data_IF_217270850912
#
_entry.id   IF_217270850912
#
_cell.length_a   1.000
_cell.length_b   1.000
_cell.length_c   1.000
_cell.angle_alpha   90.00
_cell.angle_beta   90.00
_cell.angle_gamma   90.00
#
_symmetry.space_group_name_H-M   'P 1'
#
loop_
_entity.id
_entity.type
_entity.pdbx_description
1 polymer ?
#
# COMPACT_ATOMS: atom_id res chain seq x y z
N UNK A 1 16.75 12.21 20.42
CA UNK A 1 15.37 12.55 19.80
C UNK A 1 14.05 12.23 20.61
N UNK A 2 13.17 12.99 20.33
CA UNK A 2 11.76 13.04 21.13
C UNK A 2 10.85 11.78 20.45
N UNK A 3 11.34 10.74 21.37
CA UNK A 3 10.20 9.39 21.30
C UNK A 3 8.74 10.12 20.72
N UNK A 4 7.66 9.19 19.58
CA UNK A 4 6.77 9.91 19.26
C UNK A 4 5.84 8.21 19.85
N UNK A 5 4.70 9.21 20.14
CA UNK A 5 3.76 8.10 20.44
C UNK A 5 3.07 7.94 19.27
N UNK A 6 2.75 6.58 18.93
CA UNK A 6 1.93 5.80 17.20
C UNK A 6 0.62 5.64 18.34
N UNK A 7 -0.66 6.27 17.57
CA UNK A 7 -1.83 5.27 17.12
C UNK A 7 -2.06 4.64 16.25
N UNK A 8 -2.97 3.61 16.51
CA UNK A 8 -3.32 2.57 15.20
C UNK A 8 -4.59 2.42 15.12
N UNK A 9 -4.87 2.89 13.99
CA UNK A 9 -6.28 2.85 13.58
C UNK A 9 -6.63 1.79 12.40
N UNK A 10 -7.66 0.85 13.12
CA UNK A 10 -8.02 -0.54 13.00
C UNK A 10 -7.09 -1.65 13.73
N UNK A 11 -7.61 -2.23 14.40
CA UNK A 11 -7.12 -3.77 15.17
C UNK A 11 -7.59 -4.97 13.81
N UNK A 12 -7.79 -4.57 13.01
CA UNK A 12 -7.98 -5.97 12.19
C UNK A 12 -6.54 -6.30 10.93
N UNK A 13 -6.34 -7.38 10.16
CA UNK A 13 -5.31 -7.93 9.78
C UNK A 13 -4.25 -6.65 9.75
N UNK A 14 -4.17 -5.92 9.13
CA UNK A 14 -3.09 -4.99 8.50
C UNK A 14 -2.89 -4.43 10.38
N UNK A 15 -3.75 -3.70 11.06
CA UNK A 15 -2.83 -3.15 11.89
C UNK A 15 -2.49 -4.22 13.30
N UNK A 16 -2.91 -5.57 13.67
CA UNK A 16 -2.25 -6.48 13.92
C UNK A 16 -0.51 -6.74 13.45
N UNK A 17 -0.73 -7.30 12.22
CA UNK A 17 0.38 -7.90 11.99
C UNK A 17 1.51 -7.09 11.11
N UNK A 18 1.22 -5.48 10.96
CA UNK A 18 2.21 -4.87 10.55
C UNK A 18 2.80 -3.97 11.34
N UNK A 19 1.32 -2.98 12.14
CA UNK A 19 1.89 -2.15 13.02
C UNK A 19 1.91 -2.86 14.44
N UNK A 20 1.04 -3.53 15.28
CA UNK A 20 0.51 -3.61 16.65
C UNK A 20 1.99 -4.96 16.61
N UNK A 21 2.42 -5.66 15.85
CA UNK A 21 3.04 -6.84 16.32
C UNK A 21 4.88 -6.08 16.07
N UNK A 22 4.87 -5.33 14.89
CA UNK A 22 5.75 -4.85 14.71
C UNK A 22 6.58 -3.42 15.68
N UNK A 23 5.75 -2.69 15.65
CA UNK A 23 6.22 -1.90 17.05
C UNK A 23 5.59 -2.20 18.66
N UNK A 24 5.56 -3.04 19.13
CA UNK A 24 5.31 -3.65 20.25
C UNK A 24 7.32 -4.65 20.50
N UNK A 25 8.05 -4.67 19.21
CA UNK A 25 9.32 -5.12 19.74
C UNK A 25 10.43 -4.52 20.06
N UNK A 26 10.87 -4.85 21.33
CA UNK A 26 11.76 -4.11 22.29
C UNK A 26 13.02 -2.76 21.80
N UNK A 27 13.41 -3.17 20.30
CA UNK A 27 14.28 -2.68 19.39
C UNK A 27 14.06 -1.23 18.88
N UNK A 28 12.77 -1.14 18.51
CA UNK A 28 11.89 -0.09 18.10
C UNK A 28 11.54 0.98 18.94
N UNK A 29 11.78 0.51 20.45
CA UNK A 29 10.90 1.69 21.60
C UNK A 29 11.66 2.74 22.54
N UNK A 30 13.20 2.31 21.75
CA UNK A 30 13.90 3.74 22.22
C UNK A 30 13.46 4.59 21.09
N UNK A 31 12.82 4.99 19.80
CA UNK A 31 12.10 5.92 18.97
C UNK A 31 10.67 5.91 19.16
N UNK A 32 9.97 4.84 19.27
CA UNK A 32 8.33 5.27 19.50
C UNK A 32 7.95 4.36 20.31
N UNK A 33 7.09 4.35 20.92
CA UNK A 33 5.64 3.79 21.82
C UNK A 33 4.36 3.46 21.30
N UNK A 34 3.66 2.52 21.18
CA UNK A 34 2.23 2.43 21.07
C UNK A 34 1.76 3.00 22.28
N UNK A 35 1.37 4.34 21.82
CA UNK A 35 0.20 5.13 22.75
C UNK A 35 -1.31 4.70 23.01
N UNK A 36 -1.45 4.44 21.52
CA UNK A 36 -3.17 3.83 21.36
C UNK A 36 -3.39 2.99 20.32
N UNK A 37 -4.90 2.26 20.47
CA UNK A 37 -5.24 1.73 19.31
C UNK A 37 -6.48 1.60 19.34
N UNK A 38 -7.18 1.92 18.04
CA UNK A 38 -8.79 1.98 18.00
C UNK A 38 -9.70 1.05 16.73
N UNK A 39 -10.74 0.58 17.37
CA UNK A 39 -11.32 -0.14 16.27
C UNK A 39 -12.67 0.34 16.74
N UNK A 40 -13.70 -0.03 15.81
CA UNK A 40 -15.23 0.10 15.67
C UNK A 40 -15.78 -1.50 16.53
N UNK A 41 -15.14 -1.73 16.45
CA UNK A 41 -15.40 -3.57 16.66
C UNK A 41 -15.72 -3.47 18.48
N UNK A 42 -16.47 -3.39 19.10
CA UNK A 42 -16.21 -3.46 20.73
C UNK A 42 -15.60 -4.16 21.21
N UNK A 43 -14.86 -3.84 22.18
CA UNK A 43 -14.00 -4.64 22.87
C UNK A 43 -12.55 -5.20 22.10
N UNK A 44 -12.36 -4.70 20.88
CA UNK A 44 -11.57 -5.17 19.83
C UNK A 44 -10.19 -4.43 19.94
N UNK A 45 -10.35 -3.02 20.20
CA UNK A 45 -9.36 -2.33 21.33
C UNK A 45 -8.60 -2.79 22.20
N UNK A 46 -9.72 -2.97 23.16
CA UNK A 46 -9.02 -3.13 24.19
C UNK A 46 -8.30 -4.24 23.96
N UNK A 47 -8.55 -5.82 23.38
CA UNK A 47 -8.03 -6.93 23.10
C UNK A 47 -6.61 -6.98 22.62
N UNK A 48 -6.78 -5.75 21.76
CA UNK A 48 -5.34 -5.56 20.69
C UNK A 48 -4.62 -4.62 22.05
N UNK A 49 -4.72 -3.54 22.98
CA UNK A 49 -4.27 -3.14 23.48
C UNK A 49 -3.16 -3.97 24.74
N UNK A 50 -4.13 -5.27 24.99
CA UNK A 50 -3.56 -6.08 26.17
C UNK A 50 -2.46 -7.32 26.03
N UNK A 51 -3.00 -7.24 24.57
CA UNK A 51 -2.26 -8.08 23.31
C UNK A 51 -0.68 -7.91 23.33
N UNK A 52 -0.73 -6.65 22.73
CA UNK A 52 0.22 -6.08 22.40
C UNK A 52 1.32 -4.66 23.59
N UNK A 53 0.42 -4.68 24.43
CA UNK A 53 1.52 -4.02 25.60
C UNK A 53 1.00 -2.02 25.15
N UNK A 54 -0.18 -1.98 24.42
CA UNK A 54 -0.54 -0.75 24.37
C UNK A 54 -1.01 0.19 25.48
N UNK A 55 -0.71 1.13 25.45
CA UNK A 55 -1.50 2.55 26.82
C UNK A 55 -2.74 2.12 26.87
N UNK A 56 -3.59 2.15 25.55
CA UNK A 56 -4.99 2.86 25.55
C UNK A 56 -5.76 2.36 24.60
N UNK A 57 -6.92 1.65 24.69
CA UNK A 57 -7.44 0.71 23.61
C UNK A 57 -9.04 1.81 23.70
N UNK A 58 -9.20 2.31 22.30
CA UNK A 58 -10.20 2.84 22.25
C UNK A 58 -11.57 2.38 21.40
N UNK A 59 -13.06 2.51 21.66
CA UNK A 59 -14.04 2.17 20.59
C UNK A 59 -14.26 3.06 19.22
N UNK A 60 -13.44 4.51 19.69
CA UNK A 60 -13.66 5.67 18.67
C UNK A 60 -12.44 6.03 18.65
N UNK A 61 -12.74 6.72 16.71
CA UNK A 61 -12.13 7.71 16.60
C UNK A 61 -11.08 8.96 17.42
N UNK A 62 -12.31 9.62 17.42
CA UNK A 62 -11.99 11.03 18.32
C UNK A 62 -11.55 10.56 19.62
N UNK A 63 -11.54 9.48 20.24
CA UNK A 63 -11.02 9.53 21.44
C UNK A 63 -9.28 9.07 21.07
N UNK A 64 -9.07 8.53 20.58
CA UNK A 64 -7.98 8.24 20.01
C UNK A 64 -6.84 9.62 19.56
N UNK A 65 -7.87 10.17 18.61
CA UNK A 65 -7.23 11.22 18.32
C UNK A 65 -6.92 12.51 19.41
N UNK A 66 -8.16 12.87 20.12
CA UNK A 66 -7.63 13.65 21.73
C UNK A 66 -6.43 13.36 22.39
N UNK A 67 -6.12 12.30 22.42
CA UNK A 67 -5.18 11.49 23.39
C UNK A 67 -4.13 12.17 23.16
N UNK A 68 -3.14 13.26 24.13
CA UNK A 68 -2.33 14.18 23.58
C UNK A 68 -0.76 12.99 23.70
N UNK A 69 -1.12 11.67 24.12
CA UNK A 69 0.41 11.00 23.95
C UNK A 69 0.29 10.34 22.27
N UNK A 70 -0.72 10.42 21.47
CA UNK A 70 -0.15 10.48 20.24
C UNK A 70 -0.03 11.66 19.28
N UNK A 71 1.12 11.66 18.93
CA UNK A 71 1.83 12.35 17.66
C UNK A 71 1.89 11.54 16.57
N UNK A 72 1.28 10.40 16.22
CA UNK A 72 1.59 9.91 14.81
C UNK A 72 0.61 8.84 14.89
N UNK A 73 -0.35 8.37 13.80
CA UNK A 73 -1.22 7.39 13.47
C UNK A 73 -0.66 6.83 12.24
N UNK A 74 -1.02 5.45 12.27
CA UNK A 74 -1.44 4.46 11.02
C UNK A 74 -2.67 3.86 11.40
N UNK A 75 -3.19 4.11 9.18
CA UNK A 75 -4.29 3.46 9.03
C UNK A 75 -4.34 2.29 8.51
N UNK A 76 -5.09 1.46 9.06
CA UNK A 76 -5.17 0.19 8.35
C UNK A 76 -6.24 -0.59 8.65
N UNK A 77 -7.43 0.39 8.26
CA UNK A 77 -8.79 -0.47 8.10
C UNK A 77 -8.93 -0.40 6.65
N UNK A 78 -10.47 -1.22 6.42
CA UNK A 78 -11.04 -0.92 4.98
C UNK A 78 -10.67 0.25 4.19
N UNK A 79 -10.14 0.37 3.13
CA UNK A 79 -9.74 1.38 2.54
C UNK A 79 -10.77 2.62 1.52
N UNK A 80 -11.75 2.32 1.91
CA UNK A 80 -13.23 3.05 2.04
C UNK A 80 -13.60 4.04 3.31
N UNK A 81 -12.23 3.73 4.48
CA UNK A 81 -12.48 4.40 5.44
C UNK A 81 -11.30 5.30 5.44
N UNK A 82 -10.05 5.30 4.70
CA UNK A 82 -9.44 5.82 4.97
C UNK A 82 -8.90 7.65 4.75
N UNK A 83 -10.08 7.75 3.55
CA UNK A 83 -9.96 9.58 3.13
C UNK A 83 -10.30 10.09 4.63
N UNK A 84 -11.92 9.59 5.29
CA UNK A 84 -12.65 10.39 6.20
C UNK A 84 -11.44 10.41 7.74
N UNK A 85 -10.83 9.01 7.91
CA UNK A 85 -9.67 8.72 8.93
C UNK A 85 -8.48 9.65 8.79
N UNK A 86 -7.98 9.88 7.78
CA UNK A 86 -6.82 10.45 7.18
C UNK A 86 -6.91 11.88 7.48
N UNK A 87 -8.32 12.90 7.26
CA UNK A 87 -8.69 13.58 7.59
C UNK A 87 -8.33 14.51 8.93
N UNK A 88 -9.41 13.39 9.77
CA UNK A 88 -9.87 13.91 10.44
C UNK A 88 -8.21 13.62 11.54
N UNK A 89 -7.02 12.77 11.25
CA UNK A 89 -6.28 12.95 12.17
C UNK A 89 -5.15 14.39 11.50
N UNK A 90 -5.43 14.05 10.15
CA UNK A 90 -4.66 15.40 9.53
C UNK A 90 -4.81 16.84 10.47
N UNK A 91 -6.21 16.88 10.66
CA UNK A 91 -6.56 18.20 11.42
C UNK A 91 -6.85 18.05 13.03
N UNK A 92 -6.48 16.80 13.31
CA UNK A 92 -5.92 16.74 14.86
C UNK A 92 -4.74 17.03 15.24
N UNK A 93 -3.80 17.49 14.10
CA UNK A 93 -2.35 17.84 14.43
C UNK A 93 -1.94 16.79 14.20
N UNK A 94 -1.99 15.14 13.62
CA UNK A 94 -1.32 14.05 14.11
C UNK A 94 -0.69 13.70 12.44
N UNK A 95 0.53 13.38 12.70
CA UNK A 95 1.39 12.71 11.36
C UNK A 95 0.58 11.58 10.59
N UNK A 96 -0.08 10.83 9.86
CA UNK A 96 -0.58 10.27 9.16
C UNK A 96 0.04 9.33 8.15
N UNK A 97 0.33 7.71 8.79
CA UNK A 97 0.62 6.81 7.58
C UNK A 97 -0.67 6.22 7.10
N UNK A 98 -0.72 6.19 5.94
CA UNK A 98 -1.89 5.31 5.65
C UNK A 98 -1.38 4.25 4.62
N UNK A 99 -2.35 3.39 5.23
CA UNK A 99 -1.53 1.90 4.65
C UNK A 99 -2.53 2.18 2.83
N UNK A 100 -2.27 1.02 2.09
CA UNK A 100 -2.36 1.02 1.05
C UNK A 100 -4.07 0.61 0.05
N UNK A 101 -5.10 1.31 -0.13
CA UNK A 101 -4.59 2.59 -1.06
C UNK A 101 -4.92 4.00 0.15
N UNK A 102 -4.05 4.93 -0.12
CA UNK A 102 -4.67 6.45 0.96
C UNK A 102 -5.71 7.07 0.70
N UNK A 103 -6.54 6.74 -0.62
CA UNK A 103 -8.17 7.01 -1.00
C UNK A 103 -8.01 6.52 -1.90
N UNK A 104 -9.76 6.48 -2.36
CA UNK A 104 -10.23 5.67 -3.40
C UNK A 104 -9.94 6.87 -4.76
N UNK A 105 -9.88 7.91 -4.96
CA UNK A 105 -9.88 9.35 -5.58
C UNK A 105 -9.09 9.93 -5.74
N UNK A 106 -8.47 10.76 -6.70
CA UNK A 106 -7.05 11.22 -6.76
C UNK A 106 -7.49 12.70 -6.13
N UNK A 107 -8.79 13.08 -5.89
CA UNK A 107 -9.59 14.68 -5.60
C UNK A 107 -9.53 14.25 -4.28
N UNK A 108 -9.66 12.89 -3.45
CA UNK A 108 -9.70 12.82 -1.91
C UNK A 108 -8.25 12.42 -1.96
N UNK A 109 -7.21 12.15 -2.66
CA UNK A 109 -5.99 12.36 -1.92
C UNK A 109 -5.03 13.74 -2.20
N UNK A 110 -5.49 14.45 -3.42
CA UNK A 110 -5.04 15.95 -3.21
C UNK A 110 -5.34 16.89 -1.91
N UNK A 111 -6.88 16.58 -1.57
CA UNK A 111 -7.36 16.85 -0.18
C UNK A 111 -6.76 16.56 0.56
N UNK A 112 -6.13 15.73 1.31
CA UNK A 112 -5.08 15.00 2.18
C UNK A 112 -3.73 15.41 2.17
N UNK A 113 -3.46 15.56 0.84
CA UNK A 113 -1.90 16.15 0.27
C UNK A 113 -2.00 17.68 1.21
N UNK A 114 -3.17 18.59 0.32
CA UNK A 114 -3.29 19.50 0.59
C UNK A 114 -3.74 20.25 1.97
N UNK A 115 -4.31 19.54 2.80
CA UNK A 115 -4.49 20.08 3.87
C UNK A 115 -3.60 19.41 5.48
N UNK A 116 -2.86 18.26 4.92
CA UNK A 116 -1.57 17.99 5.69
C UNK A 116 -0.49 18.81 5.65
N UNK A 117 -0.18 19.71 4.52
CA UNK A 117 0.70 20.75 4.02
C UNK A 117 0.08 22.26 5.05
N UNK A 118 -1.34 22.14 4.74
CA UNK A 118 -1.84 23.18 5.68
C UNK A 118 -1.57 23.36 7.59
N UNK A 119 -1.94 22.04 7.82
CA UNK A 119 -1.43 22.06 8.95
C UNK A 119 -0.12 21.63 9.28
N UNK A 120 0.98 21.47 8.89
CA UNK A 120 2.18 21.24 9.02
C UNK A 120 2.58 19.88 9.48
N UNK A 121 1.64 18.96 9.21
CA UNK A 121 1.96 17.68 9.51
C UNK A 121 2.33 16.45 8.78
N UNK A 122 3.15 15.70 8.52
CA UNK A 122 3.96 14.75 7.43
C UNK A 122 2.61 13.27 7.02
N UNK A 123 3.19 13.00 6.16
CA UNK A 123 2.20 12.22 5.58
C UNK A 123 2.70 11.37 4.66
N UNK A 124 2.65 9.85 4.51
CA UNK A 124 3.01 8.85 3.38
C UNK A 124 1.92 7.74 3.23
N UNK A 125 2.03 7.33 2.07
CA UNK A 125 1.31 6.16 1.91
C UNK A 125 2.15 4.98 1.47
N UNK A 126 1.70 3.58 2.05
CA UNK A 126 1.93 2.35 1.43
C UNK A 126 1.16 2.22 -0.11
N UNK A 127 2.02 1.59 -0.70
CA UNK A 127 3.15 0.81 -0.94
C UNK A 127 4.26 1.03 -1.11
N UNK A 128 5.54 2.07 -0.29
CA UNK A 128 6.74 2.51 -0.38
C UNK A 128 7.42 1.72 -1.29
N UNK A 129 7.32 1.14 -2.25
CA UNK A 129 8.13 0.02 -3.19
C UNK A 129 9.47 0.27 -3.72
N UNK A 130 9.67 1.69 -4.32
CA UNK A 130 10.88 2.64 -4.24
C UNK A 130 11.60 2.32 -3.15
N UNK A 131 11.32 2.36 -1.54
CA UNK A 131 11.95 1.84 -0.77
C UNK A 131 13.26 0.65 -1.21
N UNK A 132 13.01 -0.11 -2.13
CA UNK A 132 13.89 -1.09 -2.52
C UNK A 132 15.08 -0.99 -3.18
N UNK A 133 16.11 -1.39 -2.70
CA UNK A 133 17.22 -0.94 -3.76
C UNK A 133 17.11 -1.48 -5.06
N UNK A 134 16.55 -2.82 -5.52
CA UNK A 134 16.14 -3.04 -6.48
C UNK A 134 15.60 -2.29 -7.05
N UNK A 135 14.50 -2.19 -6.69
CA UNK A 135 13.16 -0.92 -7.98
C UNK A 135 14.42 0.11 -8.36
N UNK A 136 15.08 0.74 -7.18
CA UNK A 136 15.80 1.54 -7.53
C UNK A 136 16.48 1.78 -8.80
N UNK A 137 17.64 0.20 -9.22
CA UNK A 137 18.46 -0.05 -9.88
C UNK A 137 18.19 -0.12 -10.94
N UNK A 138 16.77 -0.98 -11.31
CA UNK A 138 15.74 -0.94 -12.23
C UNK A 138 15.21 0.53 -12.82
N UNK A 139 14.78 0.68 -12.25
CA UNK A 139 14.68 2.36 -12.48
C UNK A 139 15.59 3.11 -13.12
N UNK A 140 17.18 2.76 -12.51
CA UNK A 140 18.19 3.36 -12.88
C UNK A 140 18.55 2.69 -14.70
N UNK A 141 18.71 1.40 -14.98
CA UNK A 141 18.88 0.82 -15.77
C UNK A 141 17.92 1.10 -16.65
N UNK A 142 16.84 1.28 -16.98
CA UNK A 142 15.70 1.77 -17.85
C UNK A 142 16.19 3.26 -18.10
N UNK A 143 16.62 4.18 -17.28
CA UNK A 143 16.61 5.76 -17.39
C UNK A 143 18.24 5.87 -18.42
N UNK A 144 19.39 4.70 -17.87
CA UNK A 144 20.10 4.82 -18.63
C UNK A 144 20.13 4.22 -20.23
N UNK A 145 19.27 3.72 -20.34
CA UNK A 145 18.77 3.34 -21.86
C UNK A 145 19.50 1.68 -21.91
N UNK A 146 19.87 1.06 -20.86
CA UNK A 146 20.73 -0.11 -20.65
C UNK A 146 19.55 -0.94 -21.53
N UNK A 147 18.23 -1.14 -21.55
CA UNK A 147 17.83 -1.78 -22.41
C UNK A 147 17.00 -1.21 -23.40
N UNK A 148 17.31 0.14 -23.88
CA UNK A 148 17.41 0.54 -25.55
C UNK A 148 15.68 1.35 -24.91
N UNK A 149 15.31 1.74 -25.88
CA UNK A 149 13.66 2.19 -25.83
C UNK A 149 12.43 0.94 -25.15
N UNK A 150 12.12 2.00 -24.40
CA UNK A 150 11.45 0.92 -23.42
C UNK A 150 9.72 0.98 -24.58
N UNK A 151 9.30 -0.23 -24.99
CA UNK A 151 8.10 -0.93 -25.82
C UNK A 151 6.94 -0.90 -25.14
N UNK A 152 7.01 -1.88 -23.92
CA UNK A 152 6.14 -2.17 -23.06
C UNK A 152 6.38 -2.86 -22.02
N UNK A 153 4.83 -2.98 -21.11
CA UNK A 153 5.23 -3.48 -19.99
C UNK A 153 3.86 -4.45 -19.20
N UNK A 154 4.50 -5.00 -18.23
CA UNK A 154 3.23 -5.71 -17.59
C UNK A 154 3.20 -6.04 -16.83
N UNK A 155 2.43 -5.65 -15.41
CA UNK A 155 2.00 -5.96 -14.31
C UNK A 155 0.74 -6.24 -13.90
N UNK A 156 0.52 -6.97 -12.47
CA UNK A 156 -0.64 -7.12 -12.42
C UNK A 156 -0.31 -8.41 -11.38
N UNK A 157 -1.85 -8.14 -10.64
CA UNK A 157 -2.31 -9.46 -9.65
C UNK A 157 -3.41 -10.35 -10.15
N UNK A 158 -3.30 -11.64 -9.72
CA UNK A 158 -4.40 -12.49 -10.14
C UNK A 158 -4.42 -13.28 -8.66
N UNK A 159 -4.59 -13.39 -7.18
CA UNK A 159 -5.08 -14.01 -6.68
C UNK A 159 -5.90 -14.53 -5.89
N UNK A 160 -6.37 -15.84 -6.09
CA UNK A 160 -7.65 -16.00 -5.56
C UNK A 160 -8.42 -15.49 -4.20
N UNK A 161 -8.84 -16.46 -3.27
CA UNK A 161 -9.00 -15.83 -1.95
C UNK A 161 -7.60 -16.15 -1.18
N UNK A 162 -6.93 -15.56 -1.40
CA UNK A 162 -5.86 -15.44 -0.31
C UNK A 162 -6.35 -15.03 0.73
N UNK A 163 -6.74 -13.55 0.84
CA UNK A 163 -7.14 -12.80 2.49
C UNK A 163 -8.41 -13.80 2.97
N UNK A 164 -9.03 -14.98 2.79
CA UNK A 164 -9.44 -15.83 3.95
C UNK A 164 -8.76 -16.64 3.99
N UNK A 165 -7.18 -16.92 3.96
CA UNK A 165 -6.37 -17.98 4.34
C UNK A 165 -5.73 -17.47 5.54
N UNK A 166 -5.55 -16.39 5.60
CA UNK A 166 -5.09 -15.07 7.11
C UNK A 166 -5.47 -15.40 8.39
N UNK A 167 -4.52 -15.69 9.17
CA UNK A 167 -4.61 -16.64 10.55
C UNK A 167 -5.37 -15.68 11.29
N UNK A 168 -5.50 -14.34 10.88
CA UNK A 168 -6.33 -13.38 11.75
C UNK A 168 -7.87 -13.58 11.14
N UNK A 169 -8.50 -14.62 10.27
CA UNK A 169 -9.57 -14.99 9.81
C UNK A 169 -10.16 -16.51 10.44
N UNK A 170 -9.29 -17.33 10.77
CA UNK A 170 -9.37 -18.70 11.10
C UNK A 170 -9.93 -18.94 12.97
N UNK A 171 -9.88 -17.79 13.42
CA UNK A 171 -9.98 -18.29 14.97
C UNK A 171 -11.81 -17.52 15.29
N UNK A 172 -11.67 -17.77 16.54
CA UNK A 172 -13.57 -16.94 17.11
C UNK A 172 -13.38 -15.95 17.78
N UNK A 173 -12.51 -15.52 18.62
CA UNK A 173 -12.03 -14.40 19.37
C UNK A 173 -11.89 -13.03 18.47
N UNK A 174 -11.44 -12.07 18.89
CA UNK A 174 -11.93 -10.65 18.10
C UNK A 174 -10.50 -10.53 17.13
N UNK A 175 -9.34 -11.02 17.62
CA UNK A 175 -8.23 -11.01 17.16
C UNK A 175 -8.37 -11.69 16.04
N UNK A 176 -8.70 -12.63 16.24
CA UNK A 176 -8.80 -13.92 15.05
C UNK A 176 -10.12 -13.98 14.38
N UNK A 177 -11.05 -13.47 14.36
CA UNK A 177 -12.22 -13.39 13.80
C UNK A 177 -12.38 -12.24 12.93
N UNK A 178 -11.47 -11.84 11.91
CA UNK A 178 -11.72 -10.42 11.35
C UNK A 178 -12.35 -10.62 10.35
N UNK A 179 -13.76 -10.56 9.27
CA UNK A 179 -14.34 -10.74 8.30
C UNK A 179 -13.74 -10.08 7.44
N UNK A 180 -13.45 -10.53 6.13
CA UNK A 180 -12.66 -10.11 5.02
C UNK A 180 -13.98 -9.48 4.00
N UNK A 181 -14.87 -9.75 4.17
CA UNK A 181 -15.88 -9.43 3.20
C UNK A 181 -16.18 -8.48 2.50
N UNK A 182 -15.14 -6.91 2.82
CA UNK A 182 -15.06 -5.48 2.93
C UNK A 182 -13.84 -5.67 1.57
N UNK A 183 -13.31 -6.50 0.94
CA UNK A 183 -12.30 -6.75 -0.58
C UNK A 183 -13.39 -6.40 -1.31
N UNK A 184 -14.45 -7.08 -0.94
CA UNK A 184 -15.41 -7.03 -2.51
C UNK A 184 -16.80 -6.10 -2.45
N UNK A 185 -16.38 -5.26 -1.33
CA UNK A 185 -17.41 -4.57 -1.03
C UNK A 185 -16.64 -3.13 -2.06
N UNK A 186 -17.75 -1.83 -2.47
CA UNK A 186 -17.37 -0.73 -2.29
C UNK A 186 -17.82 0.15 -1.13
N UNK A 187 -17.09 1.53 -1.18
CA UNK A 187 -16.06 1.59 -2.26
C UNK A 187 -14.88 0.88 -1.26
N UNK A 188 -13.84 1.15 -2.70
CA UNK A 188 -12.24 0.61 -2.38
C UNK A 188 -11.92 -0.98 -2.18
N UNK A 189 -12.89 -2.08 -2.38
CA UNK A 189 -12.50 -3.13 -2.91
C UNK A 189 -11.75 -3.60 -3.49
N UNK A 190 -11.72 -4.94 -3.85
CA UNK A 190 -11.33 -5.33 -5.26
C UNK A 190 -9.65 -5.55 -5.32
N UNK A 191 -9.30 -6.13 -6.19
CA UNK A 191 -7.55 -6.36 -6.88
C UNK A 191 -7.22 -5.27 -7.39
N UNK A 192 -7.78 -4.52 -7.86
CA UNK A 192 -6.97 -3.34 -8.33
C UNK A 192 -6.44 -1.92 -7.03
N UNK A 193 -7.40 -2.20 -6.24
CA UNK A 193 -7.11 -1.53 -5.12
C UNK A 193 -6.23 -2.07 -4.11
N UNK A 194 -6.13 -3.31 -3.85
CA UNK A 194 -5.80 -4.35 -2.38
C UNK A 194 -4.64 -4.66 -3.23
N UNK A 195 -4.34 -5.03 -4.12
CA UNK A 195 -2.79 -5.76 -4.90
C UNK A 195 -2.81 -5.43 -5.85
N UNK A 196 -3.10 -4.77 -7.74
CA UNK A 196 -2.37 -4.30 -8.26
C UNK A 196 -1.52 -3.41 -8.28
N UNK A 197 -2.31 -2.49 -6.89
CA UNK A 197 -1.44 -1.30 -6.26
C UNK A 197 0.10 -1.00 -6.01
N UNK A 198 0.60 -2.65 -5.76
CA UNK A 198 1.74 -2.77 -5.38
C UNK A 198 2.92 -2.78 -6.58
N UNK A 199 2.40 -3.46 -7.43
CA UNK A 199 2.90 -3.60 -9.21
C UNK A 199 2.77 -2.35 -9.81
N UNK A 200 1.92 -1.63 -9.68
CA UNK A 200 1.69 -0.41 -10.16
C UNK A 200 2.70 0.75 -9.87
N UNK A 201 2.33 1.18 -8.40
CA UNK A 201 3.69 1.69 -7.67
C UNK A 201 4.69 1.05 -8.13
N UNK A 202 5.67 0.44 -8.13
CA UNK A 202 6.35 -0.21 -9.01
C UNK A 202 7.01 -0.16 -10.42
N UNK A 203 5.76 -0.09 -11.05
CA UNK A 203 5.99 0.39 -12.37
C UNK A 203 5.93 2.02 -12.59
N UNK A 204 5.06 2.29 -11.94
CA UNK A 204 5.23 3.85 -12.23
C UNK A 204 6.46 4.78 -11.79
N UNK A 205 6.89 4.23 -10.68
CA UNK A 205 7.85 4.67 -9.96
C UNK A 205 9.55 4.09 -10.98
N UNK A 206 9.25 3.02 -12.02
CA UNK A 206 10.52 3.38 -12.67
C UNK A 206 10.49 3.66 -13.71
N UNK A 207 9.27 3.85 -14.92
CA UNK A 207 8.50 4.61 -16.13
C UNK A 207 8.17 5.78 -15.85
N UNK A 208 7.60 6.61 -14.45
CA UNK A 208 7.53 7.72 -14.06
C UNK A 208 5.73 7.64 -14.35
N UNK A 209 4.74 9.01 -14.33
CA UNK A 209 4.05 9.24 -14.75
C UNK A 209 3.14 8.97 -15.87
N UNK A 210 2.35 8.00 -15.69
CA UNK A 210 1.61 8.01 -17.04
C UNK A 210 0.21 9.14 -17.74
N UNK A 211 0.14 8.75 -18.81
CA UNK A 211 -0.66 10.05 -19.34
C UNK A 211 -1.95 9.51 -19.48
N UNK A 212 -2.52 8.45 -19.99
CA UNK A 212 -3.79 8.25 -20.52
C UNK A 212 -4.15 6.42 -19.75
N UNK A 213 -5.28 6.19 -19.72
CA UNK A 213 -5.72 4.69 -19.14
C UNK A 213 -6.91 4.56 -20.58
N UNK A 214 -7.04 3.19 -20.82
CA UNK A 214 -8.54 2.64 -21.21
C UNK A 214 -7.97 1.34 -20.37
N UNK A 215 -9.80 0.52 -20.05
CA UNK A 215 -10.16 -0.72 -19.18
C UNK A 215 -11.26 -0.79 -19.83
N UNK A 216 -11.22 -2.46 -19.57
CA UNK A 216 -12.35 -3.32 -19.00
C UNK A 216 -12.43 -3.70 -18.07
N UNK A 217 -13.58 -4.16 -17.27
CA UNK A 217 -13.81 -4.17 -15.37
C UNK A 217 -15.22 -4.43 -15.42
N UNK A 218 -15.33 -6.16 -15.11
CA UNK A 218 -16.38 -6.54 -14.45
C UNK A 218 -16.41 -7.79 -13.20
N UNK A 219 -17.61 -8.10 -12.96
CA UNK A 219 -17.71 -8.91 -11.69
C UNK A 219 -17.74 -10.32 -12.08
N UNK A 220 -16.55 -11.03 -11.98
CA UNK A 220 -17.02 -12.55 -12.69
C UNK A 220 -17.55 -13.24 -11.48
N UNK A 221 -17.66 -13.38 -10.13
CA UNK A 221 -17.79 -14.04 -9.31
C UNK A 221 -19.30 -13.57 -8.18
N UNK A 222 -20.00 -13.32 -8.69
CA UNK A 222 -21.17 -12.10 -8.28
C UNK A 222 -21.23 -12.43 -6.81
N UNK A 223 -21.53 -13.68 -6.14
CA UNK A 223 -21.77 -14.24 -4.97
C UNK A 223 -20.33 -14.92 -4.29
N UNK A 224 -19.90 -14.73 -2.83
CA UNK A 224 -18.82 -14.95 -2.39
C UNK A 224 -19.24 -15.83 -0.70
N UNK A 225 -18.71 -16.18 -0.25
CA UNK A 225 -18.58 -16.86 1.40
C UNK A 225 -17.68 -16.31 1.85
N UNK A 226 -17.96 -16.24 3.32
CA UNK A 226 -17.08 -16.33 4.43
C UNK A 226 -17.56 -16.87 5.89
N UNK A 227 -16.99 -18.10 6.38
CA UNK A 227 -17.20 -18.84 7.10
C UNK A 227 -18.71 -19.80 6.67
N UNK A 228 -19.48 -20.09 5.73
CA UNK A 228 -20.96 -20.47 6.01
C UNK A 228 -21.63 -19.43 5.34
N UNK A 229 -21.31 -17.84 5.80
CA UNK A 229 -22.32 -16.89 5.07
C UNK A 229 -21.54 -16.31 3.67
N UNK A 230 -22.94 -16.79 2.91
CA UNK A 230 -22.85 -15.75 1.78
C UNK A 230 -22.90 -14.50 1.51
N UNK A 231 -21.98 -13.70 0.62
CA UNK A 231 -22.28 -12.04 0.57
C UNK A 231 -22.36 -11.95 -0.72
N UNK A 232 -22.91 -10.67 -1.35
CA UNK A 232 -22.50 -10.14 -2.58
C UNK A 232 -21.39 -9.16 -2.67
N UNK A 233 -20.33 -9.60 -4.37
CA UNK A 233 -19.25 -9.05 -4.95
C UNK A 233 -20.34 -7.65 -5.00
N UNK A 234 -19.47 -6.33 -4.75
CA UNK A 234 -20.05 -5.18 -5.55
C UNK A 234 -18.77 -4.48 -6.21
N UNK A 235 -17.70 -4.57 -6.47
CA UNK A 235 -16.19 -4.53 -6.62
C UNK A 235 -15.99 -5.63 -7.67
N UNK A 236 -15.48 -4.62 -8.96
CA UNK A 236 -14.72 -5.46 -10.03
C UNK A 236 -14.14 -6.47 -9.64
N UNK A 237 -13.78 -7.67 -9.91
CA UNK A 237 -12.83 -8.66 -9.77
C UNK A 237 -12.27 -9.11 -10.58
N UNK A 238 -12.24 -8.37 -12.24
CA UNK A 238 -11.54 -8.91 -13.00
C UNK A 238 -11.37 -7.82 -14.06
N UNK A 239 -10.22 -7.25 -13.80
CA UNK A 239 -9.94 -5.61 -14.42
C UNK A 239 -9.06 -5.78 -15.33
N UNK A 240 -8.80 -5.23 -16.76
CA UNK A 240 -7.38 -5.07 -17.04
C UNK A 240 -7.32 -3.18 -17.75
N UNK A 241 -6.35 -3.01 -17.47
CA UNK A 241 -5.97 -1.63 -17.65
C UNK A 241 -4.90 -1.98 -19.35
N UNK A 242 -5.01 -0.75 -19.74
CA UNK A 242 -3.93 -0.43 -21.25
C UNK A 242 -3.18 1.02 -20.48
N UNK A 243 -2.02 1.32 -20.01
CA UNK A 243 -1.96 2.52 -19.45
C UNK A 243 -0.94 2.97 -20.76
N UNK A 244 -1.09 4.18 -21.09
CA UNK A 244 0.08 4.69 -21.95
C UNK A 244 0.71 5.87 -21.01
N UNK A 245 2.32 5.49 -21.02
CA UNK A 245 3.18 6.19 -20.96
C UNK A 245 3.60 7.54 -21.63
N UNK A 246 3.25 7.78 -22.89
CA UNK A 246 3.77 8.52 -24.11
C UNK A 246 5.15 7.97 -24.84
N UNK A 247 5.54 8.60 -25.81
CA UNK A 247 6.72 8.13 -26.99
C UNK A 247 6.27 6.74 -26.79
N UNK A 248 5.00 5.98 -27.26
CA UNK A 248 4.46 4.67 -28.02
C UNK A 248 4.96 3.47 -26.41
N UNK A 249 5.30 4.24 -25.11
CA UNK A 249 5.28 3.29 -24.14
C UNK A 249 3.74 2.93 -23.52
N UNK A 250 3.71 1.47 -23.81
CA UNK A 250 2.40 1.25 -22.84
C UNK A 250 2.82 0.03 -21.96
N UNK A 251 1.57 0.22 -20.98
CA UNK A 251 2.00 -1.17 -20.65
C UNK A 251 0.25 -1.81 -19.92
N UNK A 252 0.71 -3.33 -19.85
CA UNK A 252 -0.82 -3.69 -19.39
C UNK A 252 -0.89 -4.36 -17.95
N UNK A 253 -1.73 -3.64 -17.28
CA UNK A 253 -1.97 -3.63 -15.73
C UNK A 253 -3.13 -4.60 -15.62
N UNK A 254 -3.34 -5.54 -14.83
CA UNK A 254 -4.26 -6.70 -14.73
C UNK A 254 -4.50 -6.57 -13.13
N UNK A 255 -5.82 -6.80 -12.54
CA UNK A 255 -6.29 -6.84 -11.02
C UNK A 255 -7.24 -8.19 -10.74
N UNK A 256 -6.69 -9.53 -10.76
CA UNK A 256 -8.40 -10.55 -10.99
C UNK A 256 -8.20 -11.33 -9.91
N UNK A 257 -9.46 -11.17 -9.60
CA UNK A 257 -9.25 -12.71 -8.41
C UNK A 257 -9.01 -14.20 -8.59
N UNK A 258 -8.55 -14.21 -10.06
CA UNK A 258 -8.80 -15.83 -10.66
C UNK A 258 -7.59 -15.79 -10.60
N UNK A 259 -6.60 -17.14 -11.15
CA UNK A 259 -5.12 -16.98 -11.65
C UNK A 259 -4.27 -17.29 -10.43
N UNK A 260 -3.09 -17.70 -10.82
CA UNK A 260 -1.93 -17.32 -10.13
C UNK A 260 -0.83 -16.20 -10.80
N UNK A 261 -0.15 -15.78 -9.72
CA UNK A 261 0.57 -15.17 -9.96
C UNK A 261 2.13 -15.85 -10.95
N UNK A 262 2.36 -15.38 -11.82
CA UNK A 262 3.20 -16.08 -12.99
C UNK A 262 4.76 -15.22 -12.77
N UNK A 263 4.80 -14.07 -12.34
CA UNK A 263 5.48 -13.41 -11.75
C UNK A 263 6.02 -13.03 -10.20
N UNK A 264 7.42 -12.62 -9.87
CA UNK A 264 7.67 -11.70 -8.55
C UNK A 264 6.73 -11.20 -8.53
N UNK A 265 6.45 -10.71 -7.24
CA UNK A 265 4.98 -10.27 -6.54
C UNK A 265 5.32 -8.68 -6.61
N UNK A 266 4.36 -7.92 -7.11
CA UNK A 266 4.32 -6.70 -6.95
C UNK A 266 5.75 -5.71 -8.55
N UNK A 267 6.19 -7.27 -8.90
CA UNK A 267 7.61 -6.88 -10.13
C UNK A 267 6.79 -6.87 -11.05
N UNK A 268 7.55 -5.53 -12.11
CA UNK A 268 6.85 -5.14 -14.05
C UNK A 268 7.79 -6.47 -14.35
N UNK A 269 7.16 -6.92 -15.79
CA UNK A 269 7.65 -7.29 -16.59
C UNK A 269 7.71 -6.21 -17.73
N UNK A 270 9.21 -5.57 -18.06
CA UNK A 270 9.22 -4.86 -18.84
C UNK A 270 10.50 -4.72 -20.43
N UNK A 271 9.73 -4.43 -21.20
CA UNK A 271 10.24 -5.04 -22.44
C UNK A 271 11.04 -3.95 -23.44
N UNK A 272 12.36 -3.88 -23.68
CA UNK A 272 13.00 -2.64 -24.34
C UNK A 272 13.36 -3.34 -25.64
N UNK A 273 14.24 -2.55 -26.19
CA UNK A 273 14.53 -2.13 -27.95
C UNK A 273 16.12 -3.42 -27.95
N UNK A 274 16.59 -3.52 -26.74
CA UNK A 274 17.88 -4.38 -26.59
C UNK A 274 18.09 -5.38 -24.96
N UNK A 275 17.04 -4.62 -24.68
CA UNK A 275 17.10 -5.61 -23.42
C UNK A 275 15.80 -5.87 -22.36
N UNK A 276 15.42 -7.28 -22.15
CA UNK A 276 14.28 -7.54 -21.32
C UNK A 276 14.34 -7.58 -19.79
N UNK A 277 13.31 -6.71 -18.48
CA UNK A 277 13.61 -6.62 -17.53
C UNK A 277 12.25 -7.48 -17.12
N UNK A 278 12.67 -9.00 -16.73
CA UNK A 278 11.49 -9.80 -15.87
C UNK A 278 12.02 -9.77 -14.86
N UNK A 279 10.61 -9.01 -13.65
CA UNK A 279 10.89 -9.07 -12.17
C UNK A 279 12.02 -8.12 -11.83
N UNK A 280 12.74 -9.01 -11.45
CA UNK A 280 14.34 -8.30 -11.20
C UNK A 280 15.52 -9.13 -11.42
N UNK A 281 15.21 -9.46 -12.81
CA UNK A 281 16.33 -10.11 -13.70
C UNK A 281 16.55 -9.41 -15.12
N UNK A 282 17.36 -8.86 -15.63
CA UNK A 282 17.70 -8.20 -16.99
C UNK A 282 18.30 -9.13 -17.75
N UNK A 283 17.39 -9.81 -18.67
CA UNK A 283 18.08 -10.46 -19.75
C UNK A 283 18.18 -12.23 -19.23
N UNK A 284 17.92 -12.51 -18.29
CA UNK A 284 17.93 -13.64 -17.40
C UNK A 284 18.71 -13.41 -16.01
N UNK A 285 19.76 -12.29 -15.65
CA UNK A 285 20.59 -12.38 -14.91
C UNK A 285 19.86 -11.45 -13.97
N UNK A 286 20.16 -11.57 -12.30
CA UNK A 286 19.92 -10.80 -11.13
C UNK A 286 20.81 -9.23 -11.57
N UNK A 287 19.43 -8.53 -11.13
CA UNK A 287 19.98 -6.97 -11.06
C UNK A 287 20.82 -6.88 -9.73
N UNK A 288 22.12 -6.65 -10.11
CA UNK A 288 22.88 -5.63 -9.31
C UNK A 288 22.58 -4.45 -8.46
N UNK A 289 22.20 -4.48 -7.47
CA UNK A 289 22.29 -3.26 -6.70
C UNK A 289 22.73 -3.04 -5.26
N UNK A 290 22.93 -2.29 -4.53
CA UNK A 290 23.23 -1.64 -3.13
C UNK A 290 22.37 -2.88 -2.16
N UNK A 291 23.42 -3.61 -1.36
CA UNK A 291 23.00 -4.91 -1.04
C UNK A 291 22.54 -6.58 -2.05
N UNK A 292 23.20 -6.55 -2.69
CA UNK A 292 22.84 -7.55 -3.60
C UNK A 292 23.19 -8.77 -3.03
N UNK A 293 23.84 -8.71 -2.20
CA UNK A 293 24.80 -9.82 -1.41
C UNK A 293 23.86 -10.11 -0.20
N UNK A 294 22.79 -9.36 0.65
CA UNK A 294 21.48 -9.62 1.60
C UNK A 294 21.05 -10.66 0.84
N UNK A 295 21.22 -11.52 1.92
CA UNK A 295 20.09 -13.02 1.34
C UNK A 295 18.66 -12.35 1.62
N UNK A 296 18.26 -11.73 2.70
CA UNK A 296 16.68 -11.35 2.45
C UNK A 296 16.32 -11.31 1.59
N UNK A 297 14.66 -11.42 1.60
CA UNK A 297 13.87 -11.77 0.75
C UNK A 297 13.87 -10.08 -0.26
N UNK A 298 13.97 -9.65 -1.12
CA UNK A 298 13.72 -7.93 -1.58
C UNK A 298 12.52 -6.82 -1.16
N UNK A 299 11.18 -8.16 -0.50
CA UNK A 299 10.22 -7.25 0.65
C UNK A 299 10.93 -6.91 1.64
N UNK A 300 11.59 -7.61 2.45
CA UNK A 300 12.51 -7.55 3.51
C UNK A 300 13.73 -6.29 3.71
N UNK A 301 14.38 -6.04 2.33
CA UNK A 301 15.41 -5.42 2.23
C UNK A 301 15.37 -3.74 2.54
N UNK A 302 14.48 -3.16 3.35
CA UNK A 302 13.94 -1.98 3.56
C UNK A 302 15.31 -2.01 5.06
N UNK A 303 15.84 -0.45 5.68
CA UNK A 303 16.53 0.08 6.51
C UNK A 303 16.04 -0.24 7.62
N UNK A 304 14.93 -0.76 8.10
CA UNK A 304 14.16 -1.19 9.39
C UNK A 304 13.73 -2.43 9.72
N UNK A 305 13.96 -3.21 8.69
CA UNK A 305 13.54 -4.56 8.64
C UNK A 305 14.73 -5.36 9.15
N UNK A 306 14.83 -5.71 10.49
CA UNK A 306 16.20 -6.22 10.86
C UNK A 306 15.47 -7.33 12.04
N UNK A 307 16.56 -8.02 12.34
CA UNK A 307 16.63 -8.91 13.52
C UNK A 307 15.01 -9.37 13.72
N UNK A 308 14.25 -9.72 14.32
CA UNK A 308 13.00 -10.61 14.93
C UNK A 308 11.76 -9.47 13.79
N UNK A 309 11.73 -8.30 12.79
CA UNK A 309 11.19 -8.07 11.93
C UNK A 309 11.05 -9.06 11.36
N UNK A 310 12.27 -9.29 10.45
CA UNK A 310 12.08 -10.45 9.38
C UNK A 310 11.40 -11.71 9.77
N UNK A 311 11.06 -12.33 10.90
CA UNK A 311 9.63 -13.74 11.38
C UNK A 311 8.78 -13.05 11.25
N UNK A 312 8.23 -11.92 11.22
CA UNK A 312 6.64 -11.39 11.19
C UNK A 312 6.50 -10.81 9.81
N UNK A 313 5.37 -10.86 9.54
CA UNK A 313 4.43 -10.89 8.26
C UNK A 313 4.47 -9.39 8.31
N UNK A 314 3.95 -8.88 7.03
CA UNK A 314 3.17 -7.36 6.64
C UNK A 314 4.88 -6.30 6.44
N UNK A 315 6.06 -6.65 6.52
CA UNK A 315 7.60 -6.21 6.73
C UNK A 315 7.41 -4.90 5.69
N UNK A 316 6.52 -4.56 4.59
CA UNK A 316 6.74 -3.69 4.38
C UNK A 316 6.16 -2.81 4.38
N UNK A 317 4.77 -3.00 5.43
CA UNK A 317 4.20 -1.86 5.43
C UNK A 317 5.16 -1.61 6.73
N UNK A 318 5.29 -2.22 7.74
CA UNK A 318 6.03 -1.81 8.96
C UNK A 318 7.34 -0.44 8.62
N UNK A 319 7.95 -1.01 7.56
CA UNK A 319 9.31 0.07 6.75
C UNK A 319 8.63 1.05 6.06
N UNK A 320 7.26 1.26 5.64
CA UNK A 320 6.95 2.70 5.50
C UNK A 320 6.69 3.27 6.61
N UNK A 321 5.92 2.85 7.68
CA UNK A 321 5.36 3.05 8.85
C UNK A 321 6.55 3.84 9.39
N UNK A 322 7.50 3.31 9.04
CA UNK A 322 9.35 3.67 10.12
C UNK A 322 10.04 4.91 9.26
N UNK A 323 10.05 4.99 8.00
CA UNK A 323 9.89 5.84 6.83
C UNK A 323 9.44 7.14 7.48
N UNK A 324 8.14 7.62 8.01
CA UNK A 324 7.28 8.26 8.16
C UNK A 324 7.92 8.89 9.37
N UNK A 325 8.41 7.99 10.45
CA UNK A 325 9.24 8.20 11.48
C UNK A 325 10.70 9.01 11.46
N UNK A 326 11.27 8.34 10.99
CA UNK A 326 12.88 8.77 9.84
C UNK A 326 12.15 10.44 9.60
N UNK A 327 11.45 10.31 8.56
CA UNK A 327 11.07 11.74 8.04
C UNK A 327 10.43 13.10 9.30
N UNK A 328 10.02 12.32 10.13
CA UNK A 328 9.49 13.28 11.28
C UNK A 328 10.54 13.76 12.31
N UNK A 329 11.47 12.47 12.10
CA UNK A 329 12.66 12.68 13.70
C UNK A 329 13.75 13.42 13.12
N UNK A 330 14.19 12.98 11.84
CA UNK A 330 15.22 13.36 11.07
C UNK A 330 15.61 14.25 9.84
N UNK A 331 14.17 14.63 9.31
CA UNK A 331 13.85 15.19 7.70
C UNK A 331 14.41 13.92 7.04
N UNK A 332 14.46 12.63 6.97
CA UNK A 332 14.45 12.00 6.10
C UNK A 332 13.79 11.92 4.82
N UNK A 333 14.02 12.26 3.42
CA UNK A 333 12.82 11.92 2.26
C UNK A 333 12.63 10.60 2.46
N UNK A 334 10.97 10.83 2.01
CA UNK A 334 10.31 9.46 1.62
C UNK A 334 10.33 8.42 0.25
N UNK A 335 10.69 7.35 0.48
CA UNK A 335 10.44 6.50 -0.94
C UNK A 335 8.66 6.25 -1.72
N UNK A 336 7.78 6.40 -0.08
CA UNK A 336 6.76 6.28 -0.84
C UNK A 336 5.78 7.63 -0.08
N UNK A 337 6.05 8.03 -1.33
CA UNK A 337 4.82 10.37 -1.02
C UNK A 337 3.53 9.75 -1.56
N UNK A 338 2.92 10.37 -1.04
CA UNK A 338 1.62 10.69 -1.08
C UNK A 338 1.35 11.44 -2.12
N UNK A 339 1.96 12.42 -3.17
CA UNK A 339 1.69 12.58 -4.55
C UNK A 339 2.02 11.18 -5.46
N UNK A 340 2.88 10.32 -5.57
CA UNK A 340 3.02 9.26 -5.81
C UNK A 340 2.13 8.32 -5.91
N UNK A 341 1.33 7.89 -4.86
CA UNK A 341 0.50 7.14 -4.53
C UNK A 341 -1.35 7.82 -4.99
N UNK A 342 -1.29 9.26 -4.78
CA UNK A 342 -2.15 9.83 -5.52
C UNK A 342 -2.25 9.78 -7.11
N UNK A 343 -1.25 9.54 -7.92
CA UNK A 343 -1.10 8.92 -8.99
C UNK A 343 -1.71 8.03 -9.33
N UNK A 344 -0.91 6.82 -8.83
CA UNK A 344 -1.51 5.46 -9.02
C UNK A 344 -2.97 5.32 -8.41
N UNK A 345 -3.30 6.15 -7.98
CA UNK A 345 -5.02 5.91 -7.39
C UNK A 345 -5.48 6.55 -8.87
N UNK A 346 -5.56 7.67 -9.06
CA UNK A 346 -5.67 7.90 -10.59
C UNK A 346 -5.91 7.14 -11.69
N UNK A 347 -4.81 6.67 -11.81
CA UNK A 347 -4.82 5.90 -12.98
C UNK A 347 -6.11 4.47 -12.86
N UNK A 348 -6.01 4.05 -11.09
CA UNK A 348 -7.50 2.81 -11.03
C UNK A 348 -8.88 3.82 -11.24
N UNK A 349 -9.07 5.00 -10.75
CA UNK A 349 -10.09 5.49 -10.87
C UNK A 349 -10.43 5.90 -12.34
N UNK A 350 -9.58 6.44 -12.96
CA UNK A 350 -9.58 6.46 -14.60
C UNK A 350 -9.61 5.37 -15.39
N UNK A 351 -9.30 4.36 -14.89
CA UNK A 351 -9.55 2.75 -15.61
C UNK A 351 -10.82 2.59 -15.22
N UNK A 352 -11.52 2.46 -13.88
CA UNK A 352 -13.12 2.44 -13.78
C UNK A 352 -13.75 3.01 -14.78
N UNK A 353 -13.57 4.19 -14.58
CA UNK A 353 -14.61 5.46 -15.51
C UNK A 353 -14.11 4.66 -17.18
N UNK A 354 -12.81 4.55 -17.38
CA UNK A 354 -12.58 4.10 -18.82
C UNK A 354 -13.71 2.63 -19.43
N UNK A 355 -13.81 1.95 -18.08
CA UNK A 355 -14.48 0.80 -18.37
C UNK A 355 -16.36 0.96 -18.58
N UNK A 356 -16.42 2.16 -17.79
CA UNK A 356 -18.00 2.00 -17.54
C UNK A 356 -17.99 3.18 -19.16
N UNK A 357 -17.44 4.16 -18.76
CA UNK A 357 -17.83 5.00 -20.44
C UNK A 357 -17.17 4.45 -21.97
N UNK A 358 -16.59 2.96 -21.81
CA UNK A 358 -15.90 2.99 -23.34
C UNK A 358 -15.28 3.78 -23.58
N UNK A 359 -14.57 4.88 -23.20
CA UNK A 359 -13.39 5.57 -23.40
C UNK A 359 -11.71 5.32 -22.32
N UNK A 360 -11.37 6.06 -23.59
CA UNK A 360 -10.00 6.33 -22.93
C UNK A 360 -9.67 7.81 -22.13
N UNK A 361 -9.51 7.17 -20.71
CA UNK A 361 -9.15 8.96 -19.70
C UNK A 361 -7.76 9.32 -19.66
N UNK A 362 -7.81 10.70 -19.69
CA UNK A 362 -6.59 11.19 -19.71
C UNK A 362 -6.28 11.61 -18.35
N UNK A 363 -4.54 11.43 -17.61
CA UNK A 363 -4.61 11.42 -16.60
C UNK A 363 -3.61 12.83 -16.23
N UNK A 364 -3.86 13.26 -14.72
CA UNK A 364 -3.64 14.78 -14.97
C UNK A 364 -2.52 15.13 -13.64
N UNK A 365 -2.26 13.89 -12.41
CA UNK A 365 -1.68 14.27 -11.71
C UNK A 365 -0.58 13.71 -11.93
N UNK A 366 0.69 14.26 -11.27
CA UNK A 366 2.04 13.84 -11.50
C UNK A 366 3.05 13.24 -10.55
N UNK A 367 3.96 13.33 -9.95
CA UNK A 367 4.89 12.86 -9.18
C UNK A 367 6.08 13.31 -9.56
N UNK A 368 7.04 14.17 -8.65
CA UNK A 368 8.68 13.47 -8.90
C UNK A 368 9.15 12.55 -8.15
N UNK A 369 10.22 12.20 -8.71
CA UNK A 369 11.17 10.91 -8.14
C UNK A 369 11.56 11.55 -6.94
N UNK A 370 11.77 10.45 -5.74
CA UNK A 370 12.40 10.50 -4.56
C UNK A 370 13.54 10.12 -4.87
N UNK A 371 14.86 10.71 -5.30
CA UNK A 371 16.44 10.42 -5.92
C UNK A 371 17.11 9.31 -4.59
#
# INVERSE_FOLDING_TARGET
>A
MTKLGVGVIGAGSIGIRAALAHLSLEDVQHRVHLAAVCDAVPGRAQAAAERFGVAAGYDSLEELLADPNVDLVTIGTPIGLHFDQGLAAIRAGKHVHFNKTMSITADEATTLIDEAAAHGVKINASPGNMVRPVNRAIRDLVRSGEIGKVAWAAVGAGFGNYHENEDVRSGNDLLSNVNPSWYWKKPGGGPMYDMTVYGLHTLTGILGSAKRVTAMSGISVPTREFKGEPFQTEMDDNTFLLVDFGDSVYAFVYGAAHGLIEAEWGQPNIYGSRGTLLGTKLNGNPVAHVGSDDPRPHSAQGRHAVGEHLNLEEIHVYEDIMQLIDLVQTGTPLYGTAEHARHVIEIFEAGYRAAETGQTQTLTTTFEDVA
#
